data_IF_648426649200
#
_entry.id   IF_648426649200
#
_cell.length_a   1.000
_cell.length_b   1.000
_cell.length_c   1.000
_cell.angle_alpha   90.00
_cell.angle_beta   90.00
_cell.angle_gamma   90.00
#
_symmetry.space_group_name_H-M   'P 1'
#
loop_
_entity.id
_entity.type
_entity.pdbx_description
1 polymer ?
#
# COMPACT_ATOMS: atom_id res chain seq x y z
N UNK A 1 8.43 -1.37 1.10
CA UNK A 1 8.27 -0.59 0.40
C UNK A 1 6.99 0.20 1.08
N UNK A 2 7.15 1.85 1.20
CA UNK A 2 6.08 2.69 1.56
C UNK A 2 5.47 2.17 0.09
N UNK A 3 4.04 3.13 0.37
CA UNK A 3 3.59 3.54 -0.97
C UNK A 3 4.31 5.26 -1.61
N UNK A 4 4.68 5.69 -0.53
CA UNK A 4 5.15 7.05 -1.11
C UNK A 4 6.35 6.58 -1.30
N UNK A 5 7.18 5.63 -1.20
CA UNK A 5 8.65 5.58 -2.11
C UNK A 5 8.97 5.63 -3.50
N UNK A 6 9.97 6.01 -3.85
CA UNK A 6 9.76 6.11 -5.81
C UNK A 6 9.83 5.04 -6.05
N UNK A 7 9.54 4.78 -7.29
CA UNK A 7 9.35 3.58 -7.67
C UNK A 7 10.54 2.71 -8.39
N UNK A 8 10.42 1.54 -8.66
CA UNK A 8 11.86 0.84 -8.56
C UNK A 8 12.62 0.81 -10.22
N UNK A 9 12.29 2.13 -11.09
CA UNK A 9 12.44 1.64 -12.29
C UNK A 9 13.74 1.18 -12.70
N UNK A 10 14.54 1.02 -11.79
CA UNK A 10 16.01 0.11 -12.19
C UNK A 10 15.58 -1.27 -12.33
N UNK A 11 14.42 -2.03 -12.04
CA UNK A 11 13.86 -3.34 -11.63
C UNK A 11 13.26 -3.24 -13.22
N UNK A 12 12.94 -2.23 -14.07
CA UNK A 12 12.26 -2.62 -15.38
C UNK A 12 13.15 -2.61 -16.66
N UNK A 13 12.82 -3.06 -17.65
CA UNK A 13 13.81 -3.21 -18.38
C UNK A 13 13.52 -1.66 -19.23
N UNK A 14 15.25 -1.69 -20.23
CA UNK A 14 15.22 0.37 -20.44
C UNK A 14 14.26 0.61 -20.76
N UNK A 15 13.35 -0.03 -21.89
CA UNK A 15 11.87 0.35 -22.33
C UNK A 15 11.27 0.99 -21.85
N UNK A 16 10.72 -0.22 -20.66
CA UNK A 16 9.90 0.22 -19.59
C UNK A 16 10.04 1.51 -19.05
N UNK A 17 11.09 1.65 -18.59
CA UNK A 17 11.30 2.75 -17.76
C UNK A 17 11.17 4.21 -18.76
N UNK A 18 11.96 4.02 -19.82
CA UNK A 18 11.44 5.18 -20.93
C UNK A 18 10.07 5.79 -21.01
N UNK A 19 9.25 4.55 -20.90
CA UNK A 19 8.38 5.07 -21.15
C UNK A 19 7.35 4.89 -19.76
N UNK A 20 7.86 4.59 -18.52
CA UNK A 20 7.50 5.15 -17.34
C UNK A 20 7.81 6.85 -17.15
N UNK A 21 8.80 7.29 -17.39
CA UNK A 21 9.84 8.19 -17.42
C UNK A 21 8.86 9.32 -18.65
N UNK A 22 8.54 8.73 -19.60
CA UNK A 22 7.88 9.90 -20.42
C UNK A 22 6.69 10.13 -19.65
N UNK A 23 5.61 8.97 -19.31
CA UNK A 23 4.11 9.62 -18.60
C UNK A 23 4.52 10.63 -17.65
N UNK A 24 5.47 10.44 -16.97
CA UNK A 24 5.36 10.95 -15.59
C UNK A 24 6.34 12.61 -15.86
N UNK A 25 6.83 12.71 -17.22
CA UNK A 25 7.21 14.01 -18.02
C UNK A 25 8.93 13.79 -17.35
N UNK A 26 9.59 13.02 -17.34
CA UNK A 26 10.67 12.42 -16.94
C UNK A 26 10.87 12.44 -15.72
N UNK A 27 10.14 13.02 -14.52
CA UNK A 27 10.06 12.42 -13.28
C UNK A 27 10.35 10.91 -12.75
N UNK A 28 11.14 10.69 -11.80
CA UNK A 28 10.44 8.86 -11.35
C UNK A 28 9.13 9.08 -10.26
N UNK A 29 8.40 8.34 -10.77
CA UNK A 29 7.03 8.34 -10.08
C UNK A 29 7.09 7.70 -8.49
N UNK A 30 6.31 8.07 -7.65
CA UNK A 30 5.99 7.16 -6.31
C UNK A 30 4.98 5.78 -6.85
N UNK A 31 5.07 4.77 -6.10
CA UNK A 31 4.72 3.55 -5.92
C UNK A 31 3.31 3.22 -6.11
N UNK A 32 2.66 4.73 -5.71
CA UNK A 32 1.22 5.25 -5.11
C UNK A 32 0.64 5.58 -6.69
N UNK A 33 1.46 6.63 -7.22
CA UNK A 33 1.36 6.76 -8.67
C UNK A 33 0.99 5.72 -9.62
N UNK A 34 2.19 5.30 -9.85
CA UNK A 34 2.24 4.01 -10.91
C UNK A 34 0.95 3.31 -10.43
N UNK A 35 0.89 2.73 -9.10
CA UNK A 35 -0.55 1.58 -8.68
C UNK A 35 -1.87 2.37 -9.49
N UNK A 36 -2.03 3.92 -8.92
CA UNK A 36 -3.42 4.47 -9.14
C UNK A 36 -3.26 4.49 -10.88
N UNK A 37 -2.68 4.56 -11.28
CA UNK A 37 -3.19 4.00 -13.14
C UNK A 37 -3.70 3.17 -13.59
N UNK A 38 -5.01 2.82 -14.09
CA UNK A 38 -5.58 1.67 -14.96
C UNK A 38 -4.80 0.62 -15.38
N UNK A 39 -5.31 -0.44 -15.73
CA UNK A 39 -4.53 -1.13 -16.36
C UNK A 39 -4.40 -0.74 -18.05
N UNK A 40 -6.14 -0.13 -17.96
CA UNK A 40 -6.60 -0.02 -19.52
C UNK A 40 -5.50 1.47 -19.79
N UNK A 41 -5.35 2.38 -19.20
CA UNK A 41 -4.07 3.61 -18.91
C UNK A 41 -2.95 2.78 -19.41
N UNK A 42 -2.73 2.19 -18.84
CA UNK A 42 -0.83 1.41 -19.28
C UNK A 42 -0.75 0.75 -20.28
N UNK A 43 -1.92 -0.13 -21.39
CA UNK A 43 -1.03 -0.90 -22.27
C UNK A 43 -1.90 0.58 -23.27
N UNK A 44 -1.76 1.54 -23.24
CA UNK A 44 -2.11 2.73 -24.20
C UNK A 44 -0.52 3.55 -24.44
N UNK A 45 0.20 3.17 -22.93
CA UNK A 45 1.65 3.85 -23.45
C UNK A 45 2.64 3.34 -24.32
N UNK A 46 3.06 3.78 -25.02
CA UNK A 46 4.39 3.01 -26.01
C UNK A 46 5.07 2.14 -25.13
N UNK A 47 5.28 1.15 -25.74
CA UNK A 47 6.62 0.05 -25.42
C UNK A 47 5.74 -0.82 -23.22
N UNK A 48 4.47 -0.30 -23.52
CA UNK A 48 4.01 -1.48 -21.98
C UNK A 48 2.69 -2.44 -22.88
N UNK A 49 3.23 -3.50 -22.56
CA UNK A 49 2.07 -4.42 -22.75
C UNK A 49 1.58 -5.57 -21.79
N UNK A 50 0.93 -6.11 -22.23
CA UNK A 50 0.19 -6.83 -20.73
C UNK A 50 1.51 -7.49 -19.86
N UNK A 51 2.37 -7.48 -20.61
CA UNK A 51 3.31 -9.24 -19.94
C UNK A 51 4.22 -8.08 -18.83
N UNK A 52 4.93 -6.62 -19.76
CA UNK A 52 5.63 -5.55 -18.65
C UNK A 52 4.11 -5.20 -17.83
N UNK A 53 2.49 -4.94 -17.74
CA UNK A 53 2.34 -4.21 -17.08
C UNK A 53 2.13 -5.31 -15.69
N UNK A 54 1.91 -6.92 -15.99
CA UNK A 54 1.94 -7.79 -14.97
C UNK A 54 3.17 -7.78 -14.12
N UNK A 55 4.38 -7.32 -14.39
CA UNK A 55 5.87 -7.19 -13.95
C UNK A 55 5.56 -5.84 -13.19
N UNK A 56 5.10 -4.79 -13.69
CA UNK A 56 4.76 -3.68 -13.18
C UNK A 56 3.70 -3.43 -12.01
N UNK A 57 2.64 -4.72 -11.91
CA UNK A 57 1.78 -4.74 -11.14
C UNK A 57 2.52 -5.68 -9.64
N UNK A 58 2.98 -6.66 -10.04
CA UNK A 58 4.10 -7.44 -8.95
C UNK A 58 4.72 -6.56 -8.14
N UNK A 59 5.16 -5.39 -8.78
CA UNK A 59 6.40 -4.27 -8.66
C UNK A 59 5.71 -3.35 -7.07
N UNK A 60 4.94 -3.11 -7.96
CA UNK A 60 3.52 -2.07 -7.44
C UNK A 60 2.96 -2.26 -5.82
N UNK A 61 2.24 -3.69 -6.28
CA UNK A 61 2.01 -4.77 -5.37
C UNK A 61 2.35 -5.82 -4.94
N UNK A 62 3.53 -6.25 -3.92
CA UNK A 62 3.46 -7.19 -3.29
C UNK A 62 2.41 -8.23 -3.24
N UNK A 63 2.44 -8.91 -4.33
CA UNK A 63 1.14 -9.64 -4.11
C UNK A 63 1.50 -11.21 -3.12
N UNK A 64 1.29 -11.33 -2.01
CA UNK A 64 1.35 -12.37 -1.41
C UNK A 64 0.88 -13.57 -2.64
N UNK A 65 2.12 -14.38 -2.43
CA UNK A 65 2.65 -15.34 -3.90
C UNK A 65 1.41 -16.08 -4.33
N UNK A 66 0.55 -16.05 -5.21
CA UNK A 66 -0.26 -16.99 -6.08
C UNK A 66 -1.88 -16.90 -5.43
N UNK A 67 -2.40 -16.02 -5.98
CA UNK A 67 -3.48 -16.33 -6.87
C UNK A 67 -3.56 -15.85 -7.89
N UNK A 68 -4.09 -17.21 -8.69
CA UNK A 68 -4.53 -16.90 -9.59
C UNK A 68 -5.28 -16.14 -10.50
N UNK A 69 -5.53 -15.45 -11.35
CA UNK A 69 -6.65 -14.69 -12.41
C UNK A 69 -7.84 -15.34 -12.62
N UNK A 70 -8.29 -15.78 -11.14
CA UNK A 70 -10.14 -15.96 -11.44
C UNK A 70 -10.85 -15.26 -10.17
N UNK A 71 -11.91 -14.47 -9.78
CA UNK A 71 -12.34 -14.08 -8.76
C UNK A 71 -11.87 -13.29 -7.59
N UNK A 72 -11.71 -12.14 -8.82
CA UNK A 72 -12.17 -10.89 -7.21
C UNK A 72 -13.41 -10.71 -6.57
N UNK A 73 -13.30 -12.12 -5.78
CA UNK A 73 -14.01 -12.01 -4.51
C UNK A 73 -13.86 -10.56 -3.77
N UNK A 74 -14.29 -9.03 -4.64
CA UNK A 74 -14.46 -7.94 -3.93
C UNK A 74 -14.88 -8.26 -2.57
N UNK A 75 -13.87 -8.37 -1.73
CA UNK A 75 -14.46 -8.36 0.08
C UNK A 75 -15.57 -7.34 0.25
N UNK A 76 -17.06 -7.99 -0.10
CA UNK A 76 -17.88 -7.02 0.21
C UNK A 76 -18.14 -5.65 1.34
N UNK A 77 -18.12 -4.28 0.96
CA UNK A 77 -17.92 -2.99 1.64
C UNK A 77 -17.93 -2.99 2.93
N UNK A 78 -19.30 -4.25 3.34
CA UNK A 78 -19.86 -4.59 4.82
C UNK A 78 -18.67 -4.93 5.68
N UNK A 79 -17.76 -6.09 4.71
CA UNK A 79 -16.75 -6.29 5.50
C UNK A 79 -15.18 -5.38 5.81
N UNK A 80 -15.54 -5.42 4.95
CA UNK A 80 -14.18 -3.57 4.89
C UNK A 80 -14.42 -2.87 5.75
N UNK A 81 -15.84 -2.69 5.99
CA UNK A 81 -16.04 -1.39 7.17
C UNK A 81 -16.13 -2.42 8.38
N UNK A 82 -16.56 -3.68 8.43
CA UNK A 82 -16.66 -4.49 9.71
C UNK A 82 -14.78 -4.72 10.19
N UNK A 83 -14.14 -4.84 9.42
CA UNK A 83 -12.59 -5.22 9.62
C UNK A 83 -11.87 -3.24 10.22
N UNK A 84 -12.47 -2.49 9.34
CA UNK A 84 -11.95 -1.10 10.06
C UNK A 84 -12.69 -0.91 11.32
N UNK A 85 -13.81 -1.21 11.52
CA UNK A 85 -14.67 -1.04 12.73
C UNK A 85 -13.60 -1.73 14.05
N UNK A 86 -13.35 -3.03 13.74
CA UNK A 86 -12.69 -4.05 14.34
C UNK A 86 -11.03 -3.45 14.83
N UNK A 87 -10.59 -2.95 14.10
CA UNK A 87 -9.04 -2.57 13.93
C UNK A 87 -9.25 -1.11 15.10
N UNK A 88 -10.48 0.04 14.70
CA UNK A 88 -10.20 1.11 15.38
C UNK A 88 -10.69 0.71 17.04
N UNK A 89 -11.54 -0.18 17.41
CA UNK A 89 -11.50 -0.92 18.28
C UNK A 89 -10.33 -1.10 19.43
N UNK A 90 -9.63 -2.12 18.50
CA UNK A 90 -8.50 -2.69 18.93
C UNK A 90 -7.28 -1.50 19.16
N UNK A 91 -6.93 -0.54 18.35
CA UNK A 91 -6.45 0.76 18.94
C UNK A 91 -6.71 0.89 19.70
N UNK A 92 -8.22 1.94 20.33
CA UNK A 92 -8.61 2.19 20.97
C UNK A 92 -8.82 1.54 22.76
N UNK A 93 -8.40 0.18 22.40
CA UNK A 93 -8.20 -0.45 23.62
C UNK A 93 -6.42 -0.19 24.21
N UNK A 94 -5.65 -0.58 23.00
CA UNK A 94 -4.20 -0.30 23.78
C UNK A 94 -3.97 1.11 23.81
N UNK A 95 -4.94 2.23 23.29
CA UNK A 95 -4.50 3.48 23.85
C UNK A 95 -5.22 3.69 25.47
N UNK A 96 -5.90 3.18 25.60
CA UNK A 96 -6.79 3.17 26.58
C UNK A 96 -5.86 2.08 28.27
N UNK A 97 -5.28 1.16 27.61
CA UNK A 97 -4.19 0.13 28.44
C UNK A 97 -3.11 1.58 28.49
N UNK A 98 -2.64 1.54 27.55
CA UNK A 98 -1.33 2.29 27.77
C UNK A 98 -1.54 3.83 28.59
N UNK A 99 -2.74 4.21 28.15
CA UNK A 99 -2.95 5.75 29.23
C UNK A 99 -2.99 4.57 30.70
N UNK A 100 -3.85 4.07 30.81
CA UNK A 100 -3.90 3.32 32.42
C UNK A 100 -2.89 2.98 32.79
N UNK A 101 -1.56 2.61 32.36
CA UNK A 101 -0.41 2.57 32.82
C UNK A 101 0.09 3.52 32.87
N UNK A 102 0.38 4.72 32.47
CA UNK A 102 0.94 5.82 32.58
C UNK A 102 0.01 6.64 33.87
N UNK A 103 -1.38 6.45 34.17
CA UNK A 103 -1.82 7.12 35.16
C UNK A 103 -1.51 6.39 36.48
N UNK A 104 -1.45 4.66 36.45
CA UNK A 104 -1.21 3.98 37.70
C UNK A 104 0.47 4.41 38.03
N UNK A 105 1.00 4.45 37.22
CA UNK A 105 2.70 5.19 37.41
C UNK A 105 3.05 6.12 38.12
N UNK A 106 1.93 7.28 37.65
CA UNK A 106 2.14 8.64 38.50
C UNK A 106 1.27 8.63 39.97
N UNK A 107 0.38 7.81 39.78
CA UNK A 107 -0.41 8.03 41.33
C UNK A 107 0.70 6.98 41.97
N UNK A 108 1.11 5.69 41.96
CA UNK A 108 2.34 5.31 42.37
C UNK A 108 3.15 6.27 43.02
N UNK A 109 3.80 7.41 42.30
CA UNK A 109 4.95 8.04 42.67
C UNK A 109 4.52 9.41 43.70
N UNK A 110 2.99 9.42 43.60
CA UNK A 110 2.36 10.21 44.90
C UNK A 110 1.53 9.85 46.08
N UNK A 111 2.30 8.62 46.46
CA UNK A 111 1.89 8.25 47.56
C UNK A 111 3.25 8.67 48.86
N UNK A 112 2.67 9.73 49.92
CA UNK A 112 3.73 9.92 50.64
C UNK A 112 4.24 8.80 52.00
N UNK A 113 5.15 8.25 52.32
CA UNK A 113 5.50 7.70 53.37
C UNK A 113 5.12 8.30 54.30
#
# INVERSE_FOLDING_TARGET
MGLDDPFPIERCSGRVRAAILAEFKGRCPTIREVANISDAQWLTVPNIGPTTLEELRSMTYPAPIGENRTATTSMPDSELLSRLNRLQRELNTLIGEIKARFNSLASKNNQPR
#
